data_IF_715425409957
#
_entry.id   IF_715425409957
#
_cell.length_a   1.000
_cell.length_b   1.000
_cell.length_c   1.000
_cell.angle_alpha   90.00
_cell.angle_beta   90.00
_cell.angle_gamma   90.00
#
_symmetry.space_group_name_H-M   'P 1'
#
loop_
_entity.id
_entity.type
_entity.pdbx_description
1 polymer ?
#
# COMPACT_ATOMS: atom_id res chain seq x y z
N UNK A 1 16.20 7.39 -17.47
CA UNK A 1 16.34 6.04 -16.49
C UNK A 1 15.22 5.38 -16.44
N UNK A 2 15.09 3.83 -17.06
CA UNK A 2 14.31 3.40 -16.95
C UNK A 2 13.45 2.60 -15.50
N UNK A 3 12.18 2.94 -15.27
CA UNK A 3 12.18 2.53 -13.82
C UNK A 3 11.07 1.38 -13.50
N UNK A 4 10.65 0.68 -14.77
CA UNK A 4 9.63 -0.64 -14.84
C UNK A 4 10.69 -1.25 -15.93
N UNK A 5 9.99 -2.56 -15.93
CA UNK A 5 10.18 -4.07 -16.80
C UNK A 5 9.63 -3.79 -17.66
N UNK A 6 8.92 -3.08 -18.63
CA UNK A 6 7.81 -2.92 -19.64
C UNK A 6 8.40 -3.09 -20.79
N UNK A 7 8.21 -3.31 -21.61
CA UNK A 7 8.56 -3.36 -23.38
C UNK A 7 7.61 -2.66 -24.23
N UNK A 8 8.25 -1.64 -23.91
CA UNK A 8 7.35 -0.44 -24.65
C UNK A 8 7.23 -1.12 -26.54
N UNK A 9 8.12 -1.78 -26.83
CA UNK A 9 8.32 -1.98 -28.26
C UNK A 9 7.39 -3.15 -28.92
N UNK A 10 6.48 -3.96 -27.39
CA UNK A 10 5.76 -4.61 -27.64
C UNK A 10 4.57 -4.02 -27.16
N UNK A 11 4.33 -2.34 -26.54
CA UNK A 11 3.32 -2.73 -25.77
C UNK A 11 1.89 -2.89 -26.39
N UNK A 12 1.81 -3.14 -27.06
CA UNK A 12 0.09 -3.80 -27.80
C UNK A 12 -0.04 -5.30 -26.93
N UNK A 13 1.20 -5.95 -26.16
CA UNK A 13 0.92 -7.74 -25.91
C UNK A 13 1.05 -7.54 -24.71
N UNK A 14 1.31 -6.11 -24.02
CA UNK A 14 1.11 -5.91 -22.40
C UNK A 14 -0.18 -5.78 -22.42
N UNK A 15 -0.38 -6.44 -20.77
CA UNK A 15 -1.90 -6.45 -20.21
C UNK A 15 -1.78 -5.15 -19.12
N UNK A 16 -1.06 -4.17 -19.10
CA UNK A 16 -0.81 -2.82 -18.81
C UNK A 16 -1.99 -2.09 -19.10
N UNK A 17 -3.52 -1.96 -18.33
CA UNK A 17 -4.75 -1.22 -18.93
C UNK A 17 -4.00 0.45 -18.86
N UNK A 18 -3.93 1.07 -20.49
CA UNK A 18 -3.73 2.06 -20.83
C UNK A 18 -5.34 3.22 -20.32
N UNK A 19 -6.33 3.00 -20.38
CA UNK A 19 -7.48 3.44 -19.88
C UNK A 19 -7.23 3.39 -18.06
N UNK A 20 -8.67 3.49 -17.63
CA UNK A 20 -8.82 4.18 -16.40
C UNK A 20 -9.31 2.35 -15.18
N UNK A 21 -8.21 2.33 -14.75
CA UNK A 21 -8.33 1.67 -13.50
C UNK A 21 -9.66 1.28 -12.66
N UNK A 22 -10.42 2.14 -12.91
CA UNK A 22 -11.73 1.79 -12.60
C UNK A 22 -12.47 0.87 -13.39
N UNK A 23 -11.80 0.64 -14.51
CA UNK A 23 -12.70 0.13 -15.55
C UNK A 23 -12.91 -1.85 -15.25
N UNK A 24 -12.44 -1.88 -14.00
CA UNK A 24 -11.80 -3.27 -13.80
C UNK A 24 -13.63 -3.62 -13.54
N UNK A 25 -13.75 -5.05 -14.59
CA UNK A 25 -15.03 -5.82 -14.30
C UNK A 25 -15.58 -6.44 -13.10
N UNK A 26 -14.87 -7.46 -13.10
CA UNK A 26 -14.77 -8.28 -11.73
C UNK A 26 -13.58 -8.19 -11.02
N UNK A 27 -13.01 -8.16 -9.71
CA UNK A 27 -12.28 -8.47 -8.59
C UNK A 27 -11.64 -10.01 -8.81
N UNK A 28 -9.99 -9.98 -9.21
CA UNK A 28 -9.61 -11.15 -8.74
C UNK A 28 -9.88 -11.70 -7.90
N UNK A 29 -10.33 -13.31 -8.01
CA UNK A 29 -10.78 -14.17 -6.51
C UNK A 29 -9.41 -15.21 -6.62
N UNK A 30 -8.27 -14.89 -7.23
CA UNK A 30 -7.35 -15.85 -7.13
C UNK A 30 -6.54 -15.84 -5.94
N UNK A 31 -5.39 -16.50 -5.62
CA UNK A 31 -4.52 -16.14 -4.50
C UNK A 31 -5.00 -15.91 -3.20
N UNK A 32 -4.21 -15.03 -2.99
CA UNK A 32 -4.47 -14.88 -0.66
C UNK A 32 -5.48 -13.79 -0.66
N UNK A 33 -5.61 -13.30 -1.68
CA UNK A 33 -6.98 -12.11 -1.42
C UNK A 33 -7.86 -12.62 -0.93
N UNK A 34 -8.68 -12.38 0.48
CA UNK A 34 -9.71 -12.21 0.86
C UNK A 34 -10.41 -11.27 1.68
N UNK A 35 -11.88 -10.94 1.36
CA UNK A 35 -12.59 -10.12 1.87
C UNK A 35 -12.55 -9.86 3.61
N UNK A 36 -11.77 -9.85 4.39
CA UNK A 36 -12.00 -10.10 6.04
C UNK A 36 -11.46 -8.92 6.46
N UNK A 37 -10.81 -8.03 5.94
CA UNK A 37 -10.72 -6.22 6.55
C UNK A 37 -11.69 -5.26 5.14
N UNK A 38 -12.58 -4.65 6.08
CA UNK A 38 -13.21 -3.80 5.04
C UNK A 38 -12.07 -2.32 4.23
N UNK A 39 -12.61 -2.16 2.88
CA UNK A 39 -12.11 -0.93 2.17
C UNK A 39 -11.39 -1.87 1.42
N UNK A 40 -10.73 -3.20 1.45
CA UNK A 40 -9.63 -3.96 0.42
C UNK A 40 -9.81 -3.11 -1.37
N UNK A 41 -8.83 -2.40 -1.85
CA UNK A 41 -9.32 -2.25 -3.08
C UNK A 41 -8.79 -3.35 -3.75
N UNK A 42 -9.17 -3.86 -5.04
CA UNK A 42 -9.34 -4.71 -6.17
C UNK A 42 -7.86 -5.02 -6.10
N UNK A 43 -7.08 -6.14 -6.08
CA UNK A 43 -6.02 -6.47 -6.46
C UNK A 43 -5.09 -6.24 -7.88
N UNK A 44 -6.02 -5.93 -8.98
CA UNK A 44 -5.38 -5.65 -9.98
C UNK A 44 -5.15 -4.45 -10.03
N UNK A 45 -5.85 -3.03 -9.37
CA UNK A 45 -4.84 -1.74 -8.79
C UNK A 45 -3.73 -1.72 -8.52
N UNK A 46 -3.09 -2.70 -7.57
CA UNK A 46 -1.46 -2.52 -6.42
C UNK A 46 -0.63 -3.23 -8.19
N UNK A 47 -1.25 -4.62 -8.76
CA UNK A 47 -0.25 -5.19 -9.42
C UNK A 47 0.05 -3.79 -10.67
N UNK A 48 -1.09 -3.27 -11.01
CA UNK A 48 -1.30 -2.34 -12.31
C UNK A 48 -0.28 -1.27 -11.68
N UNK A 49 -0.15 -0.53 -10.45
CA UNK A 49 0.91 0.40 -10.01
C UNK A 49 2.13 -0.58 -9.84
N UNK A 50 2.30 -1.24 -9.43
CA UNK A 50 3.55 -1.82 -8.91
C UNK A 50 4.15 -2.18 -10.70
N UNK A 51 3.99 -2.66 -11.43
CA UNK A 51 4.16 -3.03 -12.56
C UNK A 51 5.12 -1.33 -13.55
N UNK A 52 4.08 -0.49 -13.35
CA UNK A 52 4.51 0.89 -13.80
C UNK A 52 5.46 1.59 -13.33
N UNK A 53 6.06 1.46 -12.20
CA UNK A 53 6.82 2.11 -11.35
C UNK A 53 7.77 1.41 -10.75
N UNK A 54 7.69 -0.04 -10.95
CA UNK A 54 8.89 -0.82 -9.98
C UNK A 54 9.25 -2.12 -11.13
N UNK A 55 10.60 -2.33 -10.65
CA UNK A 55 11.29 -3.66 -11.16
C UNK A 55 11.15 -4.83 -10.40
N UNK A 56 11.35 -5.54 -10.83
CA UNK A 56 11.95 -6.86 -9.67
C UNK A 56 12.64 -6.58 -9.07
N UNK A 57 12.69 -6.73 -7.49
CA UNK A 57 13.74 -7.02 -6.45
C UNK A 57 13.31 -5.07 -6.74
N UNK A 58 13.02 -4.28 -6.44
CA UNK A 58 12.70 -3.32 -6.00
C UNK A 58 11.19 -3.16 -4.73
N UNK A 59 11.86 -2.20 -4.23
CA UNK A 59 10.95 -1.99 -2.55
C UNK A 59 9.76 -0.51 -2.99
N UNK A 60 8.66 -1.54 -2.25
CA UNK A 60 7.38 -1.04 -2.23
C UNK A 60 7.20 -0.91 -0.93
N UNK A 61 7.02 0.99 -0.08
CA UNK A 61 6.45 0.93 1.35
C UNK A 61 5.13 0.66 0.91
N UNK A 62 4.06 0.78 2.11
CA UNK A 62 2.37 1.02 2.29
C UNK A 62 2.71 1.28 3.79
N UNK A 63 2.13 2.53 3.76
CA UNK A 63 1.93 2.83 5.57
C UNK A 63 0.71 2.32 6.07
N UNK A 64 0.14 1.71 4.89
CA UNK A 64 -0.88 1.37 5.54
C UNK A 64 -2.06 0.14 5.06
N UNK A 65 -1.16 -0.76 5.47
CA UNK A 65 -0.87 -2.48 4.54
C UNK A 65 -2.21 -3.36 4.89
N UNK A 66 -3.30 -2.65 5.98
CA UNK A 66 -4.34 -3.45 6.23
C UNK A 66 -4.05 -5.24 6.40
N UNK A 67 -4.88 -5.59 5.32
CA UNK A 67 -4.72 -7.47 4.97
C UNK A 67 -3.91 -8.07 4.23
N UNK A 68 -2.87 -6.95 3.72
CA UNK A 68 -1.71 -7.44 2.81
C UNK A 68 -1.96 -7.51 1.31
N UNK A 69 -2.96 -7.04 0.71
CA UNK A 69 -3.57 -7.17 -0.80
C UNK A 69 -2.40 -6.62 -1.50
N UNK A 70 -1.38 -5.86 -1.17
CA UNK A 70 -0.29 -5.02 -1.79
C UNK A 70 0.73 -5.83 -1.79
N UNK A 71 1.30 -6.43 -0.64
CA UNK A 71 1.88 -7.70 -0.36
C UNK A 71 2.05 -8.70 -1.03
N UNK A 72 0.87 -9.11 -1.13
CA UNK A 72 0.53 -10.50 -2.32
C UNK A 72 0.98 -10.44 -3.71
N UNK A 73 0.92 -8.98 -4.25
CA UNK A 73 0.95 -8.52 -5.38
C UNK A 73 2.67 -8.41 -5.67
N UNK A 74 2.97 -7.76 -4.38
CA UNK A 74 4.88 -7.67 -4.60
C UNK A 74 5.15 -9.25 -4.63
N UNK A 75 4.53 -10.11 -3.77
CA UNK A 75 4.98 -11.86 -3.90
C UNK A 75 5.17 -12.18 -5.36
N UNK A 76 3.58 -11.95 -5.77
CA UNK A 76 3.11 -12.47 -7.06
C UNK A 76 4.43 -11.96 -8.34
N UNK A 77 5.04 -10.49 -8.02
CA UNK A 77 5.55 -9.57 -9.53
C UNK A 77 7.06 -9.62 -8.65
N UNK A 78 7.44 -10.45 -7.59
CA UNK A 78 8.91 -10.58 -6.74
C UNK A 78 9.63 -8.86 -6.43
N UNK A 79 8.95 -8.10 -6.49
CA UNK A 79 9.18 -6.80 -5.74
C UNK A 79 9.56 -7.46 -4.10
N UNK A 80 10.06 -6.42 -3.52
CA UNK A 80 10.56 -6.37 -1.81
C UNK A 80 9.68 -5.30 -1.27
N UNK A 81 8.94 -5.78 0.01
CA UNK A 81 7.78 -4.95 0.62
C UNK A 81 8.31 -4.69 1.82
N UNK A 82 7.63 -3.49 2.22
CA UNK A 82 7.73 -2.54 3.74
C UNK A 82 6.17 -2.39 3.82
N UNK A 83 5.73 -2.74 5.18
CA UNK A 83 4.15 -2.37 4.94
C UNK A 83 4.10 -2.27 7.11
N UNK A 84 3.45 -1.08 7.36
CA UNK A 84 3.01 -0.77 8.62
C UNK A 84 1.72 -0.70 8.40
N UNK A 85 0.96 -1.00 9.99
CA UNK A 85 -0.37 -1.07 10.47
C UNK A 85 -0.28 -0.80 11.37
N UNK A 86 -0.81 0.35 12.22
CA UNK A 86 -1.52 0.29 13.18
C UNK A 86 -2.72 -0.84 14.28
N UNK A 87 -3.10 -1.93 13.18
CA UNK A 87 -3.60 -2.73 13.85
C UNK A 87 -3.16 -4.10 14.03
N UNK A 88 -2.63 -4.05 15.04
CA UNK A 88 -1.62 -5.46 15.43
C UNK A 88 -2.53 -6.92 14.71
N UNK A 89 -3.80 -6.98 14.96
CA UNK A 89 -4.42 -7.81 14.46
C UNK A 89 -4.46 -8.55 12.96
N UNK A 90 -3.49 -7.87 12.24
CA UNK A 90 -3.36 -7.71 10.60
C UNK A 90 -2.24 -8.62 10.28
N UNK A 91 -1.03 -8.54 11.42
CA UNK A 91 0.23 -8.53 11.15
C UNK A 91 -0.19 -10.56 11.48
N UNK A 92 -0.90 -11.05 12.58
CA UNK A 92 -0.85 -12.25 12.79
C UNK A 92 -1.64 -13.12 11.05
N UNK A 93 -3.18 -12.45 10.85
CA UNK A 93 -3.42 -12.77 9.65
C UNK A 93 -2.38 -13.04 8.24
N UNK A 94 -2.01 -11.70 8.09
CA UNK A 94 -0.97 -11.54 7.25
C UNK A 94 0.48 -12.67 7.14
N UNK A 95 0.75 -13.18 8.45
CA UNK A 95 1.96 -14.09 8.64
C UNK A 95 1.52 -15.44 8.29
N UNK A 96 -0.10 -15.44 8.47
CA UNK A 96 -0.35 -17.22 8.73
C UNK A 96 -0.65 -17.02 6.44
N UNK A 97 -1.38 -15.79 6.06
CA UNK A 97 -1.36 -15.76 4.72
C UNK A 97 -0.11 -16.27 3.87
N UNK A 98 1.39 -15.47 4.30
CA UNK A 98 2.45 -15.96 3.74
C UNK A 98 3.29 -16.92 3.79
N UNK A 99 2.25 -17.91 3.47
CA UNK A 99 3.28 -19.63 3.74
C UNK A 99 4.41 -19.79 2.83
N UNK A 100 4.71 -18.54 1.70
CA UNK A 100 5.68 -19.11 0.42
C UNK A 100 7.30 -18.92 1.56
N UNK A 101 7.89 -19.75 1.96
CA UNK A 101 9.47 -19.78 2.47
C UNK A 101 10.32 -18.80 1.83
N UNK A 102 10.05 -19.08 0.61
CA UNK A 102 10.78 -18.36 -0.77
C UNK A 102 10.99 -17.03 -0.62
N UNK A 103 9.88 -16.67 0.22
CA UNK A 103 9.34 -15.37 0.09
C UNK A 103 9.86 -14.02 1.25
N UNK A 104 9.85 -15.04 2.44
CA UNK A 104 9.87 -14.75 3.80
C UNK A 104 10.84 -13.66 3.97
N UNK A 105 12.02 -13.68 3.19
CA UNK A 105 13.48 -13.04 3.13
C UNK A 105 13.17 -11.66 2.12
N UNK A 106 12.12 -11.47 1.50
CA UNK A 106 11.45 -10.63 0.40
C UNK A 106 10.45 -8.99 1.22
N UNK A 107 10.18 -9.79 2.24
CA UNK A 107 8.89 -8.70 3.32
C UNK A 107 9.36 -8.36 4.47
N UNK A 108 9.08 -7.24 5.12
CA UNK A 108 8.99 -6.55 6.23
C UNK A 108 7.73 -6.11 6.60
N UNK A 109 6.86 -6.23 7.68
CA UNK A 109 5.96 -5.97 8.29
C UNK A 109 5.90 -5.78 9.25
N UNK A 110 5.47 -4.74 10.48
CA UNK A 110 5.26 -4.10 11.38
C UNK A 110 4.53 -3.13 12.36
N UNK A 111 4.36 -3.42 13.52
CA UNK A 111 3.06 -2.51 14.02
C UNK A 111 3.86 -0.95 13.89
N UNK A 112 3.06 0.09 13.52
CA UNK A 112 3.53 1.19 13.39
C UNK A 112 2.72 2.42 13.39
N UNK A 113 2.25 3.54 14.26
CA UNK A 113 2.07 4.14 14.07
C UNK A 113 2.23 5.14 12.88
N UNK A 114 1.49 5.34 12.18
CA UNK A 114 2.59 6.40 10.42
C UNK A 114 3.09 7.37 10.58
N UNK A 115 1.96 8.54 11.89
CA UNK A 115 2.05 9.82 11.99
C UNK A 115 3.27 9.99 13.07
N UNK A 116 3.76 9.00 13.66
CA UNK A 116 5.29 8.74 14.34
C UNK A 116 6.46 9.07 13.76
N UNK A 117 7.16 9.36 13.38
CA UNK A 117 8.34 10.00 12.60
C UNK A 117 9.57 9.11 12.63
N UNK A 118 9.64 8.90 13.96
CA UNK A 118 10.82 7.90 14.65
C UNK A 118 10.72 6.56 14.77
N UNK A 119 9.39 6.25 14.78
CA UNK A 119 8.95 4.96 14.87
C UNK A 119 9.23 4.98 13.09
N UNK A 120 8.30 5.35 12.04
CA UNK A 120 8.82 5.14 10.91
C UNK A 120 10.22 4.99 10.24
N UNK A 121 10.89 6.07 10.83
CA UNK A 121 12.82 5.70 10.49
C UNK A 121 13.22 4.72 10.79
N UNK A 122 12.83 3.83 12.42
CA UNK A 122 13.49 2.87 12.89
C UNK A 122 12.82 1.46 12.19
N UNK A 123 11.15 1.18 11.69
CA UNK A 123 11.28 0.45 11.20
C UNK A 123 11.48 0.42 9.70
N UNK A 124 12.01 1.53 9.10
CA UNK A 124 12.45 1.61 7.85
C UNK A 124 14.00 1.22 7.44
N UNK A 125 14.54 1.49 8.79
CA UNK A 125 16.06 1.01 8.90
C UNK A 125 16.16 -0.47 9.04
N UNK A 126 15.12 -1.32 9.97
CA UNK A 126 15.03 -2.43 10.45
C UNK A 126 14.72 -3.43 9.10
N UNK A 127 14.00 -2.54 8.28
CA UNK A 127 13.60 -3.12 6.77
C UNK A 127 14.46 -3.14 5.89
N UNK A 128 15.50 -1.98 5.72
CA UNK A 128 16.31 -2.31 4.93
C UNK A 128 17.54 -2.81 5.39
N UNK A 129 17.50 -3.33 6.54
CA UNK A 129 18.65 -4.23 7.38
C UNK A 129 18.36 -5.53 6.14
N UNK A 130 17.24 -5.83 7.05
CA UNK A 130 15.81 -7.54 6.67
C UNK A 130 16.38 -7.83 4.81
N UNK A 131 15.87 -6.57 4.68
CA UNK A 131 15.63 -6.88 3.13
C UNK A 131 17.00 -6.71 2.46
N UNK A 132 18.26 -5.68 2.71
CA UNK A 132 19.31 -5.84 1.89
C UNK A 132 18.96 -4.89 0.87
N UNK A 133 18.59 -3.38 1.28
CA UNK A 133 17.83 -2.61 0.64
C UNK A 133 19.09 -1.38 1.35
N UNK A 134 18.76 -0.14 0.06
CA UNK A 134 19.03 1.45 0.93
C UNK A 134 17.83 2.34 0.70
N UNK A 135 17.10 2.27 0.29
CA UNK A 135 15.88 3.14 0.24
C UNK A 135 14.65 2.53 -1.08
N UNK A 136 13.62 3.55 -1.11
CA UNK A 136 12.03 2.84 -1.54
C UNK A 136 11.83 3.45 -3.03
N UNK A 137 11.21 2.64 -3.89
CA UNK A 137 11.42 2.74 -5.44
C UNK A 137 9.33 3.30 -5.27
N UNK A 138 9.32 2.69 -4.64
CA UNK A 138 7.85 2.91 -4.90
C UNK A 138 6.90 3.27 -3.64
N UNK A 139 5.92 4.32 -3.65
CA UNK A 139 4.89 4.39 -2.21
C UNK A 139 4.13 4.60 -2.95
N UNK A 140 3.23 3.51 -2.31
CA UNK A 140 1.74 3.13 -1.76
C UNK A 140 0.86 3.57 -0.57
N UNK A 141 -0.04 4.61 -1.03
CA UNK A 141 -0.93 4.75 -0.24
C UNK A 141 -2.25 4.64 0.00
N UNK A 142 -3.14 3.67 0.24
CA UNK A 142 -4.58 3.17 0.88
C UNK A 142 -5.13 3.80 2.19
N UNK A 143 -5.31 4.74 2.59
CA UNK A 143 -5.60 5.37 4.25
C UNK A 143 -6.61 4.64 3.96
N UNK A 144 -7.12 4.29 5.02
CA UNK A 144 -8.68 4.25 5.92
C UNK A 144 -9.41 5.82 5.24
N UNK A 145 -10.77 5.15 5.05
CA UNK A 145 -11.62 6.00 4.51
C UNK A 145 -12.33 6.52 6.08
N UNK A 146 -12.55 8.17 5.92
CA UNK A 146 -12.90 9.19 6.85
C UNK A 146 -14.35 8.74 7.82
N UNK A 147 -14.15 8.72 8.86
CA UNK A 147 -15.71 8.18 9.86
C UNK A 147 -16.38 7.25 8.82
N UNK A 148 -16.22 5.84 7.84
CA UNK A 148 -16.83 5.02 8.05
C UNK A 148 -16.72 3.82 8.47
N UNK A 149 -15.71 3.32 9.12
CA UNK A 149 -15.85 2.00 9.58
C UNK A 149 -14.00 2.42 10.32
N UNK A 150 -14.31 1.52 11.78
CA UNK A 150 -13.35 2.02 12.78
C UNK A 150 -12.62 0.87 12.85
N UNK A 151 -11.37 0.74 12.82
CA UNK A 151 -10.56 -0.60 12.48
C UNK A 151 -9.85 -0.81 13.83
N UNK A 152 -9.44 -0.35 14.83
CA UNK A 152 -8.87 -0.31 15.99
C UNK A 152 -9.88 0.53 17.25
N UNK A 153 -9.24 0.36 18.08
CA UNK A 153 -9.40 1.44 19.52
C UNK A 153 -8.40 2.50 19.53
N UNK A 154 -7.05 2.48 19.00
CA UNK A 154 -6.02 3.34 19.19
C UNK A 154 -6.53 5.36 18.98
N UNK A 155 -6.06 6.22 19.49
CA UNK A 155 -5.96 6.94 19.04
C UNK A 155 -5.55 7.84 17.62
N UNK A 156 -4.52 7.18 17.61
CA UNK A 156 -4.06 7.48 16.31
C UNK A 156 -4.24 6.96 15.28
N UNK A 157 -5.73 5.72 15.29
CA UNK A 157 -6.38 5.08 13.89
C UNK A 157 -7.18 6.60 13.12
N UNK A 158 -6.88 6.89 12.48
CA UNK A 158 -6.91 8.33 11.27
C UNK A 158 -8.42 8.03 11.04
N UNK A 159 -9.15 6.44 10.73
CA UNK A 159 -10.48 6.27 10.73
C UNK A 159 -11.67 6.70 11.56
N UNK A 160 -11.17 7.20 12.83
CA UNK A 160 -11.78 7.73 13.80
C UNK A 160 -12.04 9.27 13.61
N UNK A 161 -11.26 9.92 12.73
CA UNK A 161 -11.19 11.40 12.65
C UNK A 161 -12.32 11.62 11.64
N UNK A 162 -13.42 12.37 12.28
CA UNK A 162 -14.68 12.88 11.73
C UNK A 162 -14.29 14.46 10.46
N UNK A 163 -13.31 14.61 10.85
CA UNK A 163 -12.96 16.52 10.46
C UNK A 163 -11.98 16.11 9.35
N UNK A 164 -12.43 16.69 8.51
CA UNK A 164 -11.70 16.64 6.95
C UNK A 164 -10.26 17.47 7.15
N UNK A 165 -10.35 18.38 7.59
CA UNK A 165 -9.01 19.32 7.77
C UNK A 165 -8.10 18.75 8.57
N UNK A 166 -8.77 18.45 10.21
CA UNK A 166 -7.98 17.02 10.75
C UNK A 166 -7.37 15.79 10.13
N UNK A 167 -7.88 15.59 8.95
CA UNK A 167 -7.93 14.51 8.47
C UNK A 167 -6.66 14.36 7.52
N UNK A 168 -6.90 15.71 6.70
CA UNK A 168 -5.95 15.85 5.46
C UNK A 168 -3.91 16.62 6.47
N UNK A 169 -4.84 16.76 7.13
CA UNK A 169 -3.21 17.44 8.62
C UNK A 169 -2.55 16.35 8.74
N UNK A 170 -3.07 15.22 9.42
CA UNK A 170 -2.81 13.73 9.86
C UNK A 170 -1.79 13.03 8.27
N UNK A 171 -3.24 13.02 7.52
CA UNK A 171 -2.32 12.47 6.15
C UNK A 171 -1.29 12.87 5.68
N UNK A 172 -0.92 14.36 5.81
CA UNK A 172 0.25 15.09 5.27
C UNK A 172 1.86 14.69 6.03
N UNK A 173 0.91 14.73 7.34
CA UNK A 173 2.23 14.55 8.26
C UNK A 173 2.78 12.65 7.35
N UNK A 174 1.78 11.77 7.19
CA UNK A 174 2.05 10.42 7.14
C UNK A 174 2.99 10.45 5.73
N UNK A 175 2.39 11.42 4.84
CA UNK A 175 3.24 11.42 3.53
C UNK A 175 4.27 12.37 3.18
N UNK A 176 4.81 12.84 4.55
CA UNK A 176 6.19 13.66 4.61
C UNK A 176 7.00 12.07 5.79
N UNK A 177 6.18 11.82 6.51
CA UNK A 177 7.24 10.82 6.82
C UNK A 177 7.35 9.45 6.00
N UNK A 178 6.14 9.01 5.09
CA UNK A 178 6.72 8.45 4.04
C UNK A 178 7.89 8.68 3.12
N UNK A 179 7.11 9.60 2.44
CA UNK A 179 8.18 10.19 1.21
C UNK A 179 9.09 10.49 1.10
N UNK A 180 9.59 10.97 2.84
CA UNK A 180 11.28 11.03 2.59
C UNK A 180 12.57 9.58 2.46
N UNK A 181 11.53 8.71 2.38
CA UNK A 181 12.21 7.00 1.96
C UNK A 181 12.22 7.24 0.92
N UNK A 182 11.71 7.31 -0.25
CA UNK A 182 11.86 7.43 -1.39
C UNK A 182 12.53 7.66 -2.41
N UNK A 183 13.20 6.64 -3.43
CA UNK A 183 14.51 7.80 -4.32
C UNK A 183 13.89 8.77 -4.85
N UNK A 184 15.02 9.06 -5.04
CA UNK A 184 14.70 10.68 -5.95
C UNK A 184 14.70 10.08 -7.32
N UNK A 185 13.60 10.97 -8.04
CA UNK A 185 12.75 10.53 -9.52
C UNK A 185 12.19 9.51 -9.73
N UNK A 186 11.16 8.86 -8.17
CA UNK A 186 10.51 7.53 -8.27
C UNK A 186 9.14 8.22 -8.22
N UNK A 187 8.14 7.58 -7.76
CA UNK A 187 6.89 7.69 -7.96
C UNK A 187 5.91 6.89 -6.35
N UNK A 188 5.19 8.13 -5.93
CA UNK A 188 4.25 7.62 -5.37
C UNK A 188 2.80 7.59 -5.69
N UNK A 189 1.80 6.40 -5.39
CA UNK A 189 0.40 6.40 -5.60
C UNK A 189 -0.23 6.64 -4.49
N UNK A 190 -1.90 7.53 -4.01
CA UNK A 190 -2.84 7.46 -3.24
C UNK A 190 -3.92 6.98 -4.04
N UNK A 191 -4.83 5.80 -3.61
CA UNK A 191 -5.73 4.98 -3.59
C UNK A 191 -6.84 5.83 -2.93
N UNK A 192 -7.58 6.49 -3.42
CA UNK A 192 -8.77 7.10 -3.04
C UNK A 192 -10.07 6.37 -3.63
N UNK A 193 -11.14 6.17 -3.24
CA UNK A 193 -12.80 5.97 -2.73
C UNK A 193 -13.21 7.03 -3.01
N UNK A 194 -14.48 7.19 -3.95
CA UNK A 194 -15.83 7.82 -3.42
C UNK A 194 -16.17 7.00 -1.99
N UNK A 195 -16.82 8.35 -1.27
CA UNK A 195 -17.78 7.72 0.08
C UNK A 195 -18.79 8.78 -0.03
N UNK A 196 -19.88 8.04 0.17
CA UNK A 196 -21.27 8.01 0.07
C UNK A 196 -21.92 8.56 1.42
N UNK A 197 -22.35 9.94 1.85
CA UNK A 197 -22.79 10.49 3.08
C UNK A 197 -24.21 10.83 2.43
N UNK A 198 -25.60 10.52 3.56
CA UNK A 198 -26.19 10.84 3.43
C UNK A 198 -27.37 11.11 1.81
N UNK A 199 -26.98 9.60 1.05
CA UNK A 199 -27.45 9.94 -0.38
C UNK A 199 -26.98 11.28 -1.24
N UNK A 200 -25.47 11.55 -0.92
CA UNK A 200 -25.11 12.58 -2.10
C UNK A 200 -23.68 11.89 -2.08
N UNK A 201 -23.01 12.24 -3.12
CA UNK A 201 -21.79 12.11 -3.52
C UNK A 201 -21.12 12.88 -2.81
N UNK A 202 -19.89 13.15 -1.94
CA UNK A 202 -18.72 12.86 -1.58
C UNK A 202 -17.94 12.94 -1.83
N UNK A 203 -16.34 13.45 -2.22
CA UNK A 203 -15.59 13.35 -3.03
C UNK A 203 -14.31 13.71 -1.16
N UNK A 204 -13.41 12.23 -0.92
CA UNK A 204 -12.65 12.47 0.09
C UNK A 204 -11.57 12.67 -1.05
N UNK A 205 -10.57 13.13 -0.40
CA UNK A 205 -9.47 13.93 -1.12
C UNK A 205 -8.15 13.27 -0.99
#
# INVERSE_FOLDING_TARGET
MKFNDLDLKNWKECDINTDSLWLINERDKSGKHKNIYHGNFIPQIPNQLIRRYTKENEVVLEPFMGSGTTLFECEKLSRKYIGFDINPVMFEYVNNAMSDETYKHNFYINHCNSLDNEQVDENIQNANEKLQTKGVQFVLMHQPYMDIVKFTEDENDMSKIDNINEFVKKFKIICENSLKHLDKNRYFAVVIGDVYKNGGKSYDL
#
